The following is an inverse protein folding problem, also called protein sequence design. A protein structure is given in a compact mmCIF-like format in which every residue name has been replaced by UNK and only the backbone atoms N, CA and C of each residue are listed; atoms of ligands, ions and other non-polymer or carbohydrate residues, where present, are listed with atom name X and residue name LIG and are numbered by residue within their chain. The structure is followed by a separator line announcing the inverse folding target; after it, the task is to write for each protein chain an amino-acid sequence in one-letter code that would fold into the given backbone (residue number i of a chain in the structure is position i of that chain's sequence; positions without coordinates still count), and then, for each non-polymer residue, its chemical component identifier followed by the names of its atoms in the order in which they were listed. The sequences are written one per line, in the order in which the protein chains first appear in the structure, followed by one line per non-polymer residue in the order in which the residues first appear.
data_IF_324724004761
#
_entry.id   IF_324724004761
#
_cell.length_a   1.000
_cell.length_b   1.000
_cell.length_c   1.000
_cell.angle_alpha   90.00
_cell.angle_beta   90.00
_cell.angle_gamma   90.00
#
_symmetry.space_group_name_H-M   'P 1'
#
loop_
_entity.id
_entity.type
_entity.pdbx_description
1 polymer ?
#
# COMPACT_ATOMS: atom_id res chain seq x y z
N UNK A 1 -20.29 4.64 -1.46
CA UNK A 1 -18.79 3.56 -1.79
C UNK A 1 -18.12 4.50 -1.99
N UNK A 2 -16.90 3.60 -1.62
CA UNK A 2 -15.23 4.51 -1.77
C UNK A 2 -14.91 4.03 -2.52
N UNK A 3 -13.94 4.61 -3.12
CA UNK A 3 -13.76 4.54 -4.73
C UNK A 3 -12.52 5.10 -4.53
N UNK A 4 -11.18 4.18 -5.25
CA UNK A 4 -9.68 4.05 -5.46
C UNK A 4 -9.27 3.52 -6.14
N UNK A 5 -7.87 4.87 -6.51
CA UNK A 5 -7.18 3.84 -7.82
C UNK A 5 -6.21 2.97 -7.41
N UNK A 6 -6.53 1.49 -7.85
CA UNK A 6 -5.59 0.61 -7.74
C UNK A 6 -3.98 0.41 -8.14
N UNK A 7 -2.80 0.70 -7.23
CA UNK A 7 -1.67 0.49 -7.73
C UNK A 7 -1.21 -1.21 -7.82
N UNK A 8 -0.83 -1.49 -8.83
CA UNK A 8 -0.44 -3.11 -8.39
C UNK A 8 0.77 -3.23 -8.12
N UNK A 9 1.91 -2.76 -8.67
CA UNK A 9 3.19 -2.27 -8.55
C UNK A 9 3.55 -3.48 -9.32
N UNK A 10 4.96 -4.03 -9.62
CA UNK A 10 5.47 -4.75 -10.97
C UNK A 10 5.63 -6.38 -10.74
N UNK A 11 5.44 -7.04 -9.20
CA UNK A 11 5.69 -8.00 -8.89
C UNK A 11 4.57 -8.81 -9.38
N UNK A 12 3.21 -8.03 -8.89
CA UNK A 12 1.78 -8.50 -8.32
C UNK A 12 1.39 -9.03 -10.02
N UNK A 13 1.29 -7.76 -10.99
CA UNK A 13 0.50 -8.24 -12.28
C UNK A 13 1.37 -9.30 -13.35
N UNK A 14 2.88 -9.97 -12.69
CA UNK A 14 3.40 -10.82 -13.94
C UNK A 14 3.85 -12.05 -12.58
N UNK A 15 4.01 -11.92 -11.69
CA UNK A 15 4.22 -13.06 -10.83
C UNK A 15 2.60 -13.73 -10.20
N UNK A 16 2.30 -12.62 -9.40
CA UNK A 16 1.31 -13.07 -8.31
C UNK A 16 -0.69 -12.81 -8.81
N UNK A 17 -0.75 -13.20 -10.00
CA UNK A 17 -2.31 -12.69 -10.67
C UNK A 17 -3.39 -12.68 -10.07
N UNK A 18 -3.29 -13.64 -9.32
CA UNK A 18 -4.30 -14.64 -8.19
C UNK A 18 -4.64 -13.61 -7.12
N UNK A 19 -3.28 -13.08 -6.58
CA UNK A 19 -3.26 -11.64 -5.24
C UNK A 19 -4.25 -10.69 -5.78
N UNK A 20 -3.81 -9.86 -7.16
CA UNK A 20 -4.71 -8.96 -7.99
C UNK A 20 -6.21 -9.54 -7.80
N UNK A 21 -6.34 -10.31 -8.29
CA UNK A 21 -8.24 -10.84 -8.56
C UNK A 21 -8.27 -11.17 -7.20
N UNK A 22 -7.75 -11.76 -6.40
CA UNK A 22 -8.73 -11.65 -5.03
C UNK A 22 -8.60 -10.47 -4.40
N UNK A 23 -7.97 -9.46 -4.61
CA UNK A 23 -8.39 -7.95 -3.63
C UNK A 23 -9.30 -7.53 -4.23
N UNK A 24 -9.60 -7.62 -5.92
CA UNK A 24 -10.74 -6.99 -6.28
C UNK A 24 -12.30 -7.81 -5.84
N UNK A 25 -12.03 -8.89 -5.78
CA UNK A 25 -13.31 -9.95 -5.68
C UNK A 25 -13.72 -9.54 -4.10
N UNK A 26 -12.91 -9.22 -2.77
CA UNK A 26 -12.92 -8.84 -1.67
C UNK A 26 -13.40 -7.51 -1.72
N UNK A 27 -12.20 -6.69 -2.07
CA UNK A 27 -12.50 -5.22 -1.81
C UNK A 27 -13.72 -4.98 -2.51
N UNK A 28 -14.55 -5.41 -3.36
CA UNK A 28 -15.74 -5.01 -4.10
C UNK A 28 -17.21 -5.96 -3.38
N UNK A 29 -16.94 -6.98 -2.63
CA UNK A 29 -17.48 -7.76 -1.87
C UNK A 29 -18.01 -6.63 -0.95
N UNK A 30 -16.87 -6.29 -0.28
CA UNK A 30 -16.98 -5.35 1.03
C UNK A 30 -17.30 -4.05 1.07
N UNK A 31 -17.68 -3.12 -0.38
CA UNK A 31 -18.48 -1.99 -0.91
C UNK A 31 -17.38 -1.03 -1.19
N UNK A 32 -16.11 -1.52 -1.49
CA UNK A 32 -14.86 -0.47 -2.15
C UNK A 32 -14.58 -0.98 -3.59
N UNK A 33 -15.15 0.88 -4.34
CA UNK A 33 -14.50 0.00 -5.70
C UNK A 33 -13.11 0.00 -6.14
N UNK A 34 -12.87 -0.24 -7.01
CA UNK A 34 -11.41 0.04 -7.24
C UNK A 34 -11.59 0.31 -8.76
N UNK A 35 -10.37 1.04 -9.47
CA UNK A 35 -9.98 1.00 -10.68
C UNK A 35 -8.80 1.05 -10.92
N UNK A 36 -8.38 0.12 -11.58
CA UNK A 36 -6.77 -0.43 -11.96
C UNK A 36 -6.47 0.90 -12.41
N UNK A 37 -5.01 1.43 -12.13
CA UNK A 37 -3.85 2.50 -12.43
C UNK A 37 -3.36 1.95 -14.10
N UNK A 38 -3.62 2.74 -15.35
CA UNK A 38 -3.27 2.41 -16.08
C UNK A 38 -2.23 3.16 -15.89
N UNK A 39 -1.16 2.90 -17.23
CA UNK A 39 0.10 3.58 -17.58
C UNK A 39 1.19 3.76 -15.97
N UNK A 40 0.73 2.93 -15.02
CA UNK A 40 1.27 3.02 -13.77
C UNK A 40 3.38 2.38 -14.36
N UNK A 41 3.88 3.08 -13.89
CA UNK A 41 5.41 2.76 -13.48
C UNK A 41 5.73 1.93 -12.47
N UNK A 42 7.13 1.29 -11.89
CA UNK A 42 7.17 1.01 -10.89
C UNK A 42 7.32 2.28 -9.91
N UNK A 43 7.47 1.68 -8.83
CA UNK A 43 7.19 2.90 -7.64
C UNK A 43 9.59 3.24 -7.46
N UNK A 44 9.81 2.22 -7.47
CA UNK A 44 11.50 2.78 -7.91
C UNK A 44 11.62 1.43 -6.13
N UNK A 45 10.89 1.37 -5.57
CA UNK A 45 10.89 0.93 -3.88
C UNK A 45 12.18 1.74 -2.94
N UNK A 46 12.65 1.34 -1.80
CA UNK A 46 13.76 1.62 -1.38
C UNK A 46 15.20 1.15 -1.77
N UNK A 47 14.94 0.55 -2.94
CA UNK A 47 16.36 -0.03 -3.87
C UNK A 47 16.72 1.48 -4.89
N UNK A 48 16.01 2.02 -5.50
CA UNK A 48 15.66 3.01 -6.30
C UNK A 48 16.60 4.27 -4.90
N UNK A 49 15.64 4.09 -4.14
CA UNK A 49 16.19 5.26 -3.53
C UNK A 49 17.42 4.94 -2.77
N UNK A 50 18.40 3.70 -2.37
CA UNK A 50 19.70 4.21 -2.47
C UNK A 50 20.45 4.39 -3.09
N UNK A 51 20.12 4.89 -4.52
CA UNK A 51 20.97 4.93 -5.85
C UNK A 51 20.96 6.62 -6.00
N UNK A 52 19.28 6.95 -6.03
CA UNK A 52 19.37 8.62 -6.29
C UNK A 52 17.80 8.67 -5.35
N UNK A 53 17.67 10.07 -4.76
CA UNK A 53 16.58 10.09 -3.65
C UNK A 53 16.09 10.69 -5.27
N UNK A 54 16.32 11.61 -6.62
CA UNK A 54 15.65 12.30 -7.51
C UNK A 54 15.28 11.43 -8.39
N UNK A 55 15.32 9.97 -8.88
CA UNK A 55 14.62 9.05 -9.12
C UNK A 55 13.67 9.05 -8.77
N UNK A 56 13.92 8.26 -7.47
CA UNK A 56 13.12 7.61 -6.36
C UNK A 56 11.44 8.58 -6.32
N UNK A 57 12.22 9.76 -6.23
CA UNK A 57 10.95 10.86 -6.20
C UNK A 57 10.30 11.17 -7.37
N UNK A 58 10.82 11.09 -8.36
CA UNK A 58 10.62 11.85 -9.70
C UNK A 58 9.65 10.29 -10.14
N UNK A 59 10.05 8.54 -9.78
CA UNK A 59 8.99 7.91 -10.45
C UNK A 59 7.94 7.18 -9.21
N UNK A 60 7.93 7.73 -8.09
CA UNK A 60 6.87 7.42 -7.26
C UNK A 60 5.78 8.81 -7.54
N UNK A 61 6.71 10.40 -7.73
CA UNK A 61 6.12 11.66 -8.12
C UNK A 61 4.89 11.26 -9.29
N UNK A 62 5.23 10.45 -10.08
CA UNK A 62 4.44 10.48 -11.25
C UNK A 62 3.03 9.37 -10.91
N UNK A 63 3.99 8.26 -10.17
CA UNK A 63 2.42 7.46 -9.55
C UNK A 63 1.00 8.60 -8.65
N UNK A 64 2.24 9.15 -7.88
CA UNK A 64 1.30 10.47 -7.53
C UNK A 64 0.38 11.49 -8.45
N UNK A 65 0.55 12.12 -9.31
CA UNK A 65 0.09 13.07 -10.49
C UNK A 65 -0.89 11.99 -10.96
N UNK A 66 -0.46 10.78 -11.18
CA UNK A 66 -1.36 10.11 -12.57
C UNK A 66 -2.57 10.05 -11.68
N UNK A 67 -2.32 9.53 -10.29
CA UNK A 67 -3.63 9.33 -9.54
C UNK A 67 -4.66 10.73 -9.00
N UNK A 68 -3.66 11.96 -8.76
CA UNK A 68 -4.57 12.83 -9.04
C UNK A 68 -5.51 13.49 -10.35
N UNK A 69 -4.45 13.25 -11.34
CA UNK A 69 -5.01 13.55 -12.21
C UNK A 69 -6.80 12.26 -12.82
N UNK A 70 -6.77 11.34 -12.54
CA UNK A 70 -7.59 10.61 -12.06
C UNK A 70 -8.62 11.23 -10.99
N UNK A 71 -8.59 12.33 -10.32
CA UNK A 71 -9.31 12.46 -8.85
C UNK A 71 -9.18 11.48 -7.99
N UNK A 72 -8.48 10.77 -7.61
CA UNK A 72 -8.53 9.25 -7.19
C UNK A 72 -7.33 8.94 -6.27
N UNK A 73 -7.78 8.81 -4.99
CA UNK A 73 -6.92 8.57 -3.73
C UNK A 73 -6.51 6.63 -4.23
N UNK A 74 -5.42 6.48 -3.74
CA UNK A 74 -4.45 5.50 -3.98
C UNK A 74 -4.43 4.20 -3.06
N UNK A 75 -5.31 3.04 -3.47
CA UNK A 75 -4.88 1.65 -2.74
C UNK A 75 -3.23 1.38 -3.61
N UNK A 76 -2.14 1.07 -2.62
CA UNK A 76 -1.66 -0.08 -2.79
C UNK A 76 -1.66 -0.89 -2.05
N UNK A 77 -1.16 -2.60 -2.90
CA UNK A 77 -1.08 -3.50 -2.37
C UNK A 77 -0.08 -4.37 -1.76
N UNK A 78 0.62 -3.82 -2.14
CA UNK A 78 2.55 -4.09 -1.36
C UNK A 78 3.04 -2.97 -0.60
N UNK A 79 3.34 -3.56 0.26
CA UNK A 79 4.24 -2.91 1.36
C UNK A 79 5.35 -1.90 1.01
N UNK A 80 6.13 -2.57 0.77
CA UNK A 80 7.59 -1.44 -0.47
C UNK A 80 6.58 -0.38 -1.36
N UNK A 81 5.74 -0.81 -1.95
CA UNK A 81 4.82 0.09 -2.94
C UNK A 81 4.31 0.91 -1.73
N UNK A 82 3.87 0.97 -1.15
CA UNK A 82 2.81 1.83 -0.10
C UNK A 82 4.13 2.87 0.63
N UNK A 83 4.84 2.08 1.54
CA UNK A 83 6.14 2.89 1.88
C UNK A 83 6.18 4.01 1.15
N UNK A 84 7.27 3.37 -0.55
CA UNK A 84 7.85 4.41 -1.49
C UNK A 84 6.69 5.72 -1.65
N UNK A 85 5.59 5.54 -2.17
CA UNK A 85 4.46 6.43 -2.32
C UNK A 85 4.59 7.44 -1.14
N UNK A 86 4.10 7.14 0.07
CA UNK A 86 4.13 7.69 1.45
C UNK A 86 5.41 8.41 1.42
N UNK A 87 6.56 7.90 1.51
CA UNK A 87 7.67 8.86 1.91
C UNK A 87 7.75 9.77 0.71
N UNK A 88 8.06 9.31 -0.40
CA UNK A 88 7.98 10.57 -1.57
C UNK A 88 6.71 11.47 -1.40
N UNK A 89 5.22 10.92 -1.07
CA UNK A 89 4.56 11.84 -0.63
C UNK A 89 4.59 13.04 0.25
N UNK A 90 5.13 12.42 1.59
CA UNK A 90 6.36 12.99 2.53
C UNK A 90 7.09 14.25 2.44
N UNK A 91 7.87 13.52 1.50
CA UNK A 91 8.82 14.55 1.34
C UNK A 91 8.76 15.59 0.16
N UNK A 92 7.65 15.67 -1.02
CA UNK A 92 7.06 16.49 -1.55
C UNK A 92 5.88 17.63 -1.32
N UNK A 93 5.51 17.05 -0.03
CA UNK A 93 4.28 17.88 0.49
C UNK A 93 5.55 18.82 1.41
N UNK A 94 6.28 18.32 2.47
CA UNK A 94 7.25 19.15 2.91
C UNK A 94 8.51 19.60 1.97
N UNK A 95 8.75 19.63 1.26
CA UNK A 95 9.89 20.38 -0.02
C UNK A 95 9.62 20.91 -1.17
N UNK A 96 8.82 22.22 -1.10
CA UNK A 96 8.63 22.94 -2.15
C UNK A 96 9.60 22.64 -3.44
N UNK A 97 10.76 22.94 -3.10
CA UNK A 97 11.77 22.97 -4.47
C UNK A 97 12.26 21.68 -4.51
N UNK A 98 12.18 20.55 -4.25
CA UNK A 98 12.24 19.56 -4.53
C UNK A 98 10.66 18.87 -5.38
N UNK A 99 9.31 19.06 -5.00
CA UNK A 99 8.70 18.99 -5.86
C UNK A 99 8.46 19.89 -6.94
N UNK A 100 9.19 21.09 -6.87
CA UNK A 100 9.32 22.01 -8.16
C UNK A 100 10.03 21.05 -9.17
N UNK A 101 10.97 20.67 -8.71
CA UNK A 101 12.24 20.09 -9.66
C UNK A 101 11.58 18.82 -9.97
N UNK A 102 10.83 17.79 -9.35
CA UNK A 102 10.22 16.40 -9.34
C UNK A 102 8.82 17.18 -10.89
N UNK A 103 8.02 17.94 -10.21
CA UNK A 103 7.20 18.45 -11.42
C UNK A 103 7.59 18.97 -12.87
N UNK A 104 9.12 19.36 -12.80
CA UNK A 104 9.74 19.66 -14.05
C UNK A 104 9.95 18.44 -14.76
N UNK A 105 10.26 17.49 -13.84
CA UNK A 105 10.12 16.34 -14.91
C UNK A 105 9.20 15.62 -15.66
N UNK A 106 8.11 15.85 -14.20
CA UNK A 106 6.47 15.43 -14.89
C UNK A 106 5.98 16.31 -16.05
N UNK A 107 6.21 17.71 -16.20
CA UNK A 107 5.84 18.89 -17.44
C UNK A 107 5.57 17.87 -18.59
N UNK A 108 6.66 17.26 -18.67
CA UNK A 108 7.42 16.14 -20.22
C UNK A 108 5.78 15.52 -20.71
N UNK A 109 4.77 14.52 -19.83
CA UNK A 109 3.93 13.44 -19.76
C UNK A 109 2.95 14.75 -19.02
N UNK A 110 3.05 15.89 -19.57
CA UNK A 110 1.49 16.88 -18.30
C UNK A 110 1.10 16.54 -17.46
N UNK A 111 2.39 15.69 -16.64
CA UNK A 111 1.29 15.32 -15.33
C UNK A 111 2.21 16.37 -14.24
N UNK A 112 1.42 16.56 -13.18
CA UNK A 112 1.39 17.61 -11.84
C UNK A 112 1.36 16.95 -10.59
N UNK A 113 1.80 17.36 -9.69
CA UNK A 113 2.03 16.67 -8.44
C UNK A 113 1.40 18.35 -7.89
N UNK A 114 0.65 18.50 -6.87
CA UNK A 114 0.08 18.95 -5.90
C UNK A 114 -0.31 18.73 -4.43
N UNK A 115 -0.29 17.67 -4.37
CA UNK A 115 -0.73 17.73 -2.92
C UNK A 115 -1.70 16.81 -2.27
N UNK A 116 -2.39 16.12 -2.91
CA UNK A 116 -3.93 16.55 -3.02
C UNK A 116 -4.77 15.14 -2.94
N UNK A 117 -3.60 13.75 -3.41
CA UNK A 117 -4.05 12.45 -3.12
C UNK A 117 -3.61 11.59 -1.94
N UNK A 118 -4.06 11.38 -1.54
CA UNK A 118 -4.11 9.89 -0.54
C UNK A 118 -3.71 8.71 -0.93
N UNK A 119 -2.75 8.13 -0.27
CA UNK A 119 -2.14 6.70 -0.50
C UNK A 119 -2.54 5.75 0.60
N UNK A 120 -3.20 4.85 0.50
CA UNK A 120 -3.60 3.81 1.56
C UNK A 120 -2.70 2.49 1.61
N UNK A 121 -2.45 1.84 2.64
CA UNK A 121 -2.24 0.07 2.18
C UNK A 121 -3.16 -0.51 2.27
N UNK A 122 -3.24 -1.46 1.65
CA UNK A 122 -4.61 -2.85 2.23
C UNK A 122 -5.05 -2.96 3.47
N UNK A 123 -4.27 -2.83 4.44
CA UNK A 123 -4.08 -3.13 5.61
C UNK A 123 -4.96 -2.26 6.42
N UNK A 124 -5.28 -0.70 5.77
CA UNK A 124 -5.61 0.49 6.43
C UNK A 124 -6.83 0.44 5.71
N UNK A 125 -7.04 0.35 4.60
CA UNK A 125 -8.34 -0.10 4.00
C UNK A 125 -9.19 -1.05 5.05
N UNK A 126 -8.94 -2.14 4.83
CA UNK A 126 -9.38 -3.28 6.41
C UNK A 126 -10.04 -2.53 7.74
N UNK A 127 -9.13 -1.91 7.80
CA UNK A 127 -9.11 -1.12 9.31
C UNK A 127 -9.86 -0.09 9.72
N UNK A 128 -9.87 0.73 8.51
CA UNK A 128 -10.51 2.41 8.59
C UNK A 128 -11.67 2.46 8.00
N UNK A 129 -11.60 2.10 6.35
CA UNK A 129 -12.41 2.12 5.22
C UNK A 129 -13.71 1.25 5.45
N UNK A 130 -13.27 -0.11 5.85
CA UNK A 130 -14.46 -1.29 6.07
C UNK A 130 -14.47 -1.45 7.28
N UNK A 131 -13.81 -1.74 8.51
CA UNK A 131 -13.73 -1.82 9.68
C UNK A 131 -14.00 -3.82 10.19
N UNK A 132 -13.71 -4.30 11.28
CA UNK A 132 -13.67 -5.36 11.50
C UNK A 132 -15.34 -6.42 11.70
N UNK A 133 -16.03 -5.88 11.64
CA UNK A 133 -17.41 -5.82 11.92
C UNK A 133 -17.90 -6.29 10.34
N UNK A 134 -17.60 -5.41 9.37
CA UNK A 134 -17.82 -5.80 8.30
C UNK A 134 -17.44 -7.29 7.65
N UNK A 135 -15.75 -7.38 7.78
CA UNK A 135 -15.15 -8.41 7.47
C UNK A 135 -15.47 -9.59 8.35
N UNK A 136 -15.81 -9.70 9.39
CA UNK A 136 -16.10 -10.82 10.20
C UNK A 136 -17.84 -11.40 9.68
N UNK A 137 -18.59 -10.14 9.23
CA UNK A 137 -19.84 -10.73 8.57
C UNK A 137 -20.05 -11.58 7.06
N UNK A 138 -18.80 -10.86 6.53
CA UNK A 138 -18.21 -11.33 4.81
C UNK A 138 -17.77 -12.45 4.92
N UNK A 139 -17.47 -13.33 5.94
CA UNK A 139 -16.42 -14.90 6.14
C UNK A 139 -17.97 -15.73 5.96
N UNK A 140 -17.24 -16.59 4.56
CA UNK A 140 -18.83 -17.64 4.30
C UNK A 140 -17.77 -18.98 4.63
N UNK A 141 -16.84 -19.35 4.09
CA UNK A 141 -16.07 -20.48 4.88
C UNK A 141 -15.22 -20.53 5.96
N UNK A 142 -15.31 -20.01 7.74
CA UNK A 142 -14.19 -19.84 8.64
C UNK A 142 -13.07 -21.16 8.10
N UNK A 143 -11.43 -20.82 8.62
CA UNK A 143 -10.64 -21.63 8.18
C UNK A 143 -10.28 -22.02 9.60
N UNK A 144 -11.38 -22.99 10.69
CA UNK A 144 -11.14 -23.52 11.84
C UNK A 144 -10.16 -24.58 11.68
N UNK A 145 -9.25 -24.57 12.74
CA UNK A 145 -8.40 -25.51 13.02
C UNK A 145 -7.07 -25.09 12.42
N UNK A 146 -6.98 -24.15 11.34
CA UNK A 146 -5.23 -23.24 11.18
C UNK A 146 -5.00 -22.43 12.08
N UNK A 147 -3.27 -22.55 12.06
CA UNK A 147 -2.98 -22.20 12.60
C UNK A 147 -2.18 -21.14 11.75
N UNK A 148 -1.47 -19.82 11.89
CA UNK A 148 -1.20 -18.82 10.75
C UNK A 148 -0.22 -17.82 11.34
N UNK A 149 0.40 -17.11 11.40
CA UNK A 149 1.45 -16.75 11.37
C UNK A 149 1.76 -15.37 10.47
N UNK A 150 1.48 -13.97 11.17
CA UNK A 150 1.23 -13.19 10.42
C UNK A 150 2.88 -12.92 10.12
N UNK A 151 3.05 -12.06 9.00
CA UNK A 151 4.17 -11.39 8.93
C UNK A 151 4.19 -9.77 7.87
N UNK A 152 4.36 -8.61 9.09
CA UNK A 152 3.88 -7.71 8.99
C UNK A 152 4.45 -6.57 7.53
N UNK A 153 6.09 -7.15 8.04
CA UNK A 153 6.25 -5.93 6.30
C UNK A 153 6.92 -5.24 7.08
N UNK A 154 8.54 -4.81 6.88
CA UNK A 154 8.97 -4.07 7.72
C UNK A 154 8.34 -2.14 6.65
N UNK A 155 8.05 -2.11 5.25
CA UNK A 155 7.54 -0.81 4.69
C UNK A 155 6.21 -0.68 4.60
N UNK A 156 5.26 -1.41 6.09
CA UNK A 156 4.06 -1.17 6.17
C UNK A 156 3.82 -0.63 7.62
N UNK A 157 4.94 -0.84 8.33
CA UNK A 157 5.01 -0.26 9.57
C UNK A 157 6.07 0.78 9.62
N UNK A 158 6.92 0.97 9.31
CA UNK A 158 8.08 2.08 9.35
C UNK A 158 8.19 2.45 7.98
N UNK A 159 8.46 3.79 7.99
CA UNK A 159 9.05 4.49 9.64
C UNK A 159 7.71 4.70 9.97
N UNK A 160 6.97 5.28 11.23
CA UNK A 160 6.25 5.35 11.56
C UNK A 160 5.32 6.42 11.61
N UNK A 161 6.17 7.43 11.50
CA UNK A 161 5.68 8.90 11.47
C UNK A 161 5.22 9.17 10.10
N UNK A 162 5.63 8.60 9.08
CA UNK A 162 5.03 8.13 7.86
C UNK A 162 4.10 7.60 7.40
N UNK A 163 4.11 6.40 7.38
CA UNK A 163 3.81 5.12 7.29
C UNK A 163 2.53 5.22 7.82
N UNK A 164 2.41 5.17 8.98
CA UNK A 164 1.35 5.16 10.06
C UNK A 164 -0.09 4.02 9.38
N UNK A 165 0.25 2.57 8.90
CA UNK A 165 -0.27 1.59 9.32
C UNK A 165 -0.82 0.93 10.05
N UNK A 166 0.28 0.13 10.62
CA UNK A 166 0.20 -0.10 12.31
C UNK A 166 1.36 0.20 12.92
N UNK A 167 1.18 -0.55 14.60
CA UNK A 167 2.53 -0.23 15.41
C UNK A 167 3.59 -1.11 14.81
N UNK A 168 5.25 -0.29 14.81
CA UNK A 168 5.71 -1.10 14.54
C UNK A 168 6.25 -2.06 15.57
N UNK A 169 6.03 -2.25 16.64
CA UNK A 169 6.34 -2.53 17.88
C UNK A 169 5.28 -3.76 18.05
N UNK A 170 4.18 -3.59 18.15
CA UNK A 170 3.23 -4.63 18.03
C UNK A 170 1.97 -4.38 17.23
N UNK A 171 2.45 -4.73 15.85
CA UNK A 171 1.51 -4.90 14.84
C UNK A 171 0.44 -5.55 15.02
N UNK A 172 -1.25 -5.64 14.93
CA UNK A 172 -2.04 -6.14 15.34
C UNK A 172 -2.67 -6.68 13.96
N UNK A 173 -3.20 -5.71 13.07
CA UNK A 173 -3.66 -5.56 11.89
C UNK A 173 -3.88 -6.90 11.64
N UNK A 174 -3.46 -7.34 10.93
CA UNK A 174 -3.21 -9.20 10.20
C UNK A 174 -3.38 -10.29 11.48
N UNK A 175 -3.00 -9.98 12.27
CA UNK A 175 -3.75 -11.01 13.39
C UNK A 175 -4.89 -10.74 13.67
N UNK A 176 -5.88 -9.67 13.82
CA UNK A 176 -7.09 -9.37 13.74
C UNK A 176 -7.73 -10.09 12.81
N UNK A 177 -7.38 -9.83 11.53
CA UNK A 177 -7.66 -10.51 10.38
C UNK A 177 -7.97 -11.83 10.35
N UNK A 178 -7.14 -12.36 10.55
CA UNK A 178 -6.32 -14.18 10.79
C UNK A 178 -8.09 -14.86 11.87
N UNK A 179 -7.56 -13.78 12.97
CA UNK A 179 -8.78 -14.11 14.33
C UNK A 179 -10.35 -14.06 13.35
N UNK A 180 -10.66 -13.17 13.24
CA UNK A 180 -12.05 -12.90 12.36
C UNK A 180 -11.96 -13.95 11.13
N UNK A 181 -11.25 -14.71 10.44
CA UNK A 181 -11.09 -15.77 9.61
C UNK A 181 -11.63 -16.72 10.34
N UNK A 182 -11.86 -17.33 11.26
CA UNK A 182 -11.85 -18.60 12.55
C UNK A 182 -10.72 -19.45 12.64
N UNK A 183 -9.49 -18.59 11.81
CA UNK A 183 -7.83 -19.43 11.96
C UNK A 183 -7.71 -18.65 13.70
N UNK A 184 -6.37 -19.45 13.83
CA UNK A 184 -5.42 -18.81 15.10
C UNK A 184 -4.29 -18.17 14.56
N UNK A 185 -4.12 -16.51 15.37
CA UNK A 185 -2.99 -16.14 14.66
C UNK A 185 -1.75 -16.78 15.94
N UNK A 186 -0.84 -17.13 15.31
CA UNK A 186 0.55 -17.80 16.26
C UNK A 186 1.04 -16.29 16.68
N UNK A 187 1.93 -16.29 18.01
CA UNK A 187 2.46 -15.23 17.97
C UNK A 187 3.95 -15.96 18.35
N UNK A 188 5.23 -15.76 17.88
CA UNK A 188 6.32 -16.33 17.97
C UNK A 188 7.16 -15.02 17.52
N UNK A 189 8.59 -15.57 17.92
CA UNK A 189 9.86 -14.70 18.25
C UNK A 189 10.47 -13.95 17.14
N UNK A 190 10.73 -12.64 17.03
CA UNK A 190 11.01 -11.93 15.60
C UNK A 190 9.71 -12.12 14.71
N UNK A 191 8.62 -11.49 15.47
CA UNK A 191 7.32 -11.32 14.22
C UNK A 191 7.15 -10.09 13.40
N UNK A 192 7.90 -9.12 14.12
CA UNK A 192 7.96 -7.63 13.59
C UNK A 192 9.85 -7.42 12.49
N UNK A 193 10.71 -8.98 12.62
CA UNK A 193 12.08 -8.98 12.11
C UNK A 193 11.66 -8.86 10.79
N UNK A 194 12.63 -8.04 9.70
CA UNK A 194 12.93 -8.31 8.47
C UNK A 194 13.26 -9.58 7.85
N UNK A 195 11.88 -10.00 6.79
CA UNK A 195 12.48 -10.94 6.10
C UNK A 195 13.35 -11.04 5.39
N UNK A 196 14.63 -10.34 5.65
CA UNK A 196 16.00 -10.45 4.51
C UNK A 196 15.61 -9.90 3.08
N UNK A 197 14.44 -9.44 2.54
CA UNK A 197 14.62 -9.10 1.32
C UNK A 197 14.39 -7.60 1.30
N UNK A 198 14.60 -7.21 0.03
CA UNK A 198 14.09 -5.56 0.11
C UNK A 198 12.69 -5.09 -0.25
N UNK A 199 11.87 -5.80 -0.69
CA UNK A 199 11.04 -5.68 -1.12
C UNK A 199 9.56 -6.43 -0.21
N UNK A 200 9.11 -5.83 0.75
CA UNK A 200 8.29 -6.37 1.70
C UNK A 200 6.93 -5.62 2.39
#
# INVERSE_FOLDING_TARGET
MKDFVMYIGCTTPVRLPAYEASIKVVLEKLGIRLTLMKDANCCGSQYVESLSHAAFCAMSGRILALAESMGKNILAICGACSGALKTVKHDLDANPKLRDEVNSILAEEGLKYTGTVEVKHLLQIFREDIGYDAIKDAIVKPYHGIRLAAHYGCHVTRPPEIVKVDDPENPSIIDKIIELSGATAVDYTGKTRCCGEVQC
#
